data_IF_023942155760
#
_entry.id   IF_023942155760
#
_cell.length_a   1.000
_cell.length_b   1.000
_cell.length_c   1.000
_cell.angle_alpha   90.00
_cell.angle_beta   90.00
_cell.angle_gamma   90.00
#
_symmetry.space_group_name_H-M   'P 1'
#
loop_
_entity.id
_entity.type
_entity.pdbx_description
1 polymer ?
#
# COMPACT_ATOMS: atom_id res chain seq x y z
N UNK A 1 -15.30 0.53 1.20
CA UNK A 1 -14.33 -0.51 1.59
C UNK A 1 -14.38 -2.37 1.42
N UNK A 2 -13.26 -2.65 0.80
CA UNK A 2 -13.40 -4.29 0.20
C UNK A 2 -13.39 -4.57 -1.51
N UNK A 3 -12.68 -3.23 -1.90
CA UNK A 3 -12.31 -3.11 -3.30
C UNK A 3 -11.17 -4.11 -3.20
N UNK A 4 -10.79 -5.26 -3.72
CA UNK A 4 -10.07 -5.94 -4.00
C UNK A 4 -9.11 -5.88 -5.33
N UNK A 5 -10.40 -5.84 -6.35
CA UNK A 5 -10.07 -5.73 -7.90
C UNK A 5 -10.62 -4.62 -8.37
N UNK A 6 -9.83 -3.87 -9.15
CA UNK A 6 -9.78 -2.59 -9.88
C UNK A 6 -10.39 -2.91 -11.61
N UNK A 7 -10.69 -2.29 -11.90
CA UNK A 7 -10.94 -1.91 -13.76
C UNK A 7 -10.14 -1.98 -14.11
N UNK A 8 -8.92 -1.41 -14.02
CA UNK A 8 -7.52 -1.53 -14.70
C UNK A 8 -6.81 -2.91 -14.55
N UNK A 9 -7.38 -3.92 -13.71
CA UNK A 9 -6.62 -4.85 -13.45
C UNK A 9 -6.04 -5.52 -11.79
N UNK A 10 -5.81 -4.10 -11.27
CA UNK A 10 -5.21 -4.10 -10.09
C UNK A 10 -5.93 -5.34 -9.00
N UNK A 11 -5.12 -5.63 -7.68
CA UNK A 11 -5.83 -6.21 -6.80
C UNK A 11 -5.05 -6.09 -5.25
N UNK A 12 -5.98 -6.24 -4.36
CA UNK A 12 -5.56 -6.21 -3.30
C UNK A 12 -5.74 -7.65 -2.59
N UNK A 13 -4.54 -8.76 -2.22
CA UNK A 13 -4.55 -9.93 -1.85
C UNK A 13 -5.38 -10.20 -0.41
N UNK A 14 -4.86 -9.26 0.75
CA UNK A 14 -4.72 -9.30 1.66
C UNK A 14 -5.08 -7.58 2.36
N UNK A 15 -6.20 -7.23 2.48
CA UNK A 15 -6.89 -6.29 3.68
C UNK A 15 -6.35 -6.88 5.40
N UNK A 16 -5.13 -6.31 5.90
CA UNK A 16 -4.54 -6.24 7.12
C UNK A 16 -5.16 -5.37 7.94
N UNK A 17 -6.45 -5.61 8.46
CA UNK A 17 -7.23 -4.48 9.47
C UNK A 17 -6.89 -4.91 10.65
N UNK A 18 -7.23 -3.98 12.05
CA UNK A 18 -7.64 -4.31 13.52
C UNK A 18 -8.45 -5.75 13.69
N UNK A 19 -8.96 -6.02 13.08
CA UNK A 19 -9.81 -7.28 12.93
C UNK A 19 -9.43 -8.36 13.08
N UNK A 20 -8.41 -8.65 12.18
CA UNK A 20 -7.94 -9.79 11.50
C UNK A 20 -6.73 -9.54 10.97
N UNK A 21 -5.90 -8.85 12.30
CA UNK A 21 -4.17 -8.34 11.88
C UNK A 21 -3.41 -9.95 12.26
N UNK A 22 -2.69 -10.08 11.25
CA UNK A 22 -1.27 -11.26 11.31
C UNK A 22 0.07 -10.42 10.94
N UNK A 23 0.53 -10.54 12.06
CA UNK A 23 1.87 -10.16 11.60
C UNK A 23 2.84 -10.78 11.05
N UNK A 24 3.53 -10.37 10.17
CA UNK A 24 4.25 -10.43 8.67
C UNK A 24 3.32 -10.82 7.31
N UNK A 25 2.39 -10.64 7.31
CA UNK A 25 1.76 -10.30 6.26
C UNK A 25 0.77 -9.25 5.74
N UNK A 26 1.84 -8.30 5.36
CA UNK A 26 1.09 -7.07 5.15
C UNK A 26 0.72 -7.39 3.52
N UNK A 27 -0.17 -5.88 3.20
CA UNK A 27 -1.62 -5.40 2.59
C UNK A 27 0.31 -5.48 1.25
N UNK A 28 -0.49 -6.11 0.22
CA UNK A 28 -0.10 -6.03 -1.26
C UNK A 28 -1.00 -5.36 -2.39
N UNK A 29 -0.79 -4.75 -2.99
CA UNK A 29 -1.57 -4.07 -3.87
C UNK A 29 -0.49 -4.37 -5.46
N UNK A 30 -1.37 -5.31 -6.43
CA UNK A 30 -0.66 -5.87 -7.45
C UNK A 30 -1.05 -6.26 -8.51
N UNK A 31 -1.04 -5.83 -9.82
CA UNK A 31 -1.36 -6.49 -11.13
C UNK A 31 -0.50 -7.40 -11.35
N UNK A 32 -1.49 -9.13 -11.76
CA UNK A 32 -0.70 -9.81 -12.10
C UNK A 32 0.39 -9.92 -13.10
N UNK A 33 0.91 -10.58 -13.62
CA UNK A 33 2.20 -10.82 -14.92
C UNK A 33 1.43 -10.02 -16.10
N UNK A 34 2.62 -9.30 -16.62
CA UNK A 34 2.00 -8.24 -17.34
C UNK A 34 0.87 -7.25 -17.62
N UNK A 35 -0.22 -7.39 -16.59
CA UNK A 35 -1.10 -6.83 -16.89
C UNK A 35 -1.26 -5.71 -15.72
N UNK A 36 -0.14 -4.54 -15.16
CA UNK A 36 -0.15 -3.27 -15.25
C UNK A 36 -0.12 -2.62 -16.72
N UNK A 37 -1.42 -1.18 -16.23
CA UNK A 37 -1.68 -0.75 -17.50
C UNK A 37 -0.26 0.61 -17.26
N UNK A 38 0.01 0.45 -18.52
CA UNK A 38 0.45 2.22 -18.92
C UNK A 38 -0.13 3.25 -18.67
N UNK A 39 1.02 4.21 -17.39
CA UNK A 39 0.27 5.29 -17.04
C UNK A 39 1.39 5.64 -15.78
N UNK A 40 0.81 6.85 -15.17
CA UNK A 40 1.25 7.54 -13.39
C UNK A 40 0.43 6.74 -12.82
N UNK A 41 1.37 6.08 -11.67
CA UNK A 41 1.05 5.64 -10.40
C UNK A 41 1.91 6.51 -9.11
N UNK A 42 0.71 6.16 -8.31
CA UNK A 42 1.15 7.27 -6.92
C UNK A 42 0.93 5.97 -6.13
N UNK A 43 1.69 5.96 -5.11
CA UNK A 43 1.42 5.28 -4.19
C UNK A 43 1.63 6.27 -2.81
N UNK A 44 0.82 5.52 -2.03
CA UNK A 44 0.78 6.79 -0.73
C UNK A 44 0.42 5.69 0.35
N UNK A 45 0.58 6.25 1.87
CA UNK A 45 -0.11 5.05 2.94
C UNK A 45 -0.74 6.23 3.84
N UNK A 46 -2.17 5.45 4.66
CA UNK A 46 -2.73 6.30 5.25
C UNK A 46 -2.96 5.72 6.35
N UNK A 47 -2.81 6.43 7.47
CA UNK A 47 -3.28 6.05 8.77
C UNK A 47 -4.56 6.30 9.01
N UNK A 48 -5.53 5.09 8.29
CA UNK A 48 -6.82 5.24 8.22
C UNK A 48 -7.54 5.32 9.70
N UNK A 49 -6.99 4.01 10.94
CA UNK A 49 -7.62 3.95 11.70
C UNK A 49 -6.61 3.65 12.92
N UNK A 50 -6.83 3.76 14.65
CA UNK A 50 -6.41 3.28 15.41
C UNK A 50 -6.63 1.72 16.01
N UNK A 51 -5.67 0.79 16.14
CA UNK A 51 -6.12 -0.58 16.75
C UNK A 51 -6.19 -0.46 18.17
N UNK A 52 -6.86 0.24 18.48
CA UNK A 52 -6.77 0.30 19.94
C UNK A 52 -5.62 1.31 20.59
N UNK A 53 -4.60 1.34 19.66
CA UNK A 53 -2.82 1.89 20.66
C UNK A 53 -3.03 3.39 19.53
N UNK A 54 -2.62 4.06 20.43
CA UNK A 54 -2.86 5.30 19.34
C UNK A 54 -1.32 6.29 19.26
N UNK A 55 -1.13 6.80 18.25
CA UNK A 55 -0.05 7.69 18.55
C UNK A 55 1.05 6.82 17.07
N UNK A 56 2.26 7.38 17.09
CA UNK A 56 3.13 7.33 15.50
C UNK A 56 3.16 6.32 15.42
N UNK A 57 3.28 5.35 14.25
CA UNK A 57 3.76 4.51 13.47
C UNK A 57 4.39 4.11 12.07
N UNK A 58 5.71 3.96 12.81
CA UNK A 58 6.13 3.55 11.45
C UNK A 58 5.86 2.45 10.53
N UNK A 59 5.83 3.07 9.11
CA UNK A 59 5.68 2.30 8.17
C UNK A 59 7.02 1.92 7.21
N UNK A 60 7.18 0.85 6.34
CA UNK A 60 7.67 0.59 5.56
C UNK A 60 7.02 0.04 4.15
N UNK A 61 7.38 0.62 2.96
CA UNK A 61 6.58 -0.02 1.78
C UNK A 61 7.62 -0.07 0.64
N UNK A 62 7.60 -1.18 -0.10
CA UNK A 62 8.20 -1.69 -1.05
C UNK A 62 7.52 -1.83 -2.66
N UNK A 63 7.93 -0.94 -3.49
CA UNK A 63 7.60 -1.09 -5.03
C UNK A 63 8.75 -1.81 -5.43
N UNK A 64 7.64 -2.77 -6.44
CA UNK A 64 8.48 -3.76 -7.61
C UNK A 64 7.91 -3.43 -9.05
N UNK A 65 8.43 -3.04 -9.96
CA UNK A 65 8.55 -2.55 -10.93
C UNK A 65 9.49 -2.95 -11.80
N UNK A 66 9.08 -3.98 -12.79
CA UNK A 66 10.08 -4.59 -13.78
C UNK A 66 10.66 -5.58 -13.29
N UNK A 67 10.51 -5.97 -12.02
CA UNK A 67 11.52 -6.48 -11.25
C UNK A 67 12.72 -4.97 -10.65
N UNK A 68 12.62 -4.39 -10.73
CA UNK A 68 13.39 -3.49 -10.22
C UNK A 68 12.64 -3.40 -8.36
N UNK A 69 13.53 -3.02 -7.82
CA UNK A 69 13.10 -2.87 -5.96
C UNK A 69 13.35 -1.69 -5.50
N UNK A 70 12.37 -0.84 -5.02
CA UNK A 70 12.79 0.45 -4.31
C UNK A 70 12.18 0.19 -3.05
N UNK A 71 12.69 0.39 -1.56
CA UNK A 71 11.87 0.71 -0.62
C UNK A 71 12.22 2.09 -0.23
N UNK A 72 11.23 2.40 1.05
CA UNK A 72 10.81 3.38 1.40
C UNK A 72 10.13 3.37 3.06
N UNK A 73 10.60 4.00 4.03
CA UNK A 73 9.88 4.10 5.25
C UNK A 73 9.45 5.30 5.92
N UNK A 74 8.99 5.53 6.77
CA UNK A 74 8.45 6.90 7.45
C UNK A 74 7.56 6.44 8.49
N UNK A 75 7.18 7.44 8.79
CA UNK A 75 6.68 7.42 10.07
C UNK A 75 4.77 8.57 10.44
N UNK A 76 3.65 8.00 10.54
CA UNK A 76 2.62 8.66 10.77
C UNK A 76 2.44 8.73 12.08
N UNK A 77 1.68 10.04 12.27
CA UNK A 77 1.24 10.60 13.76
C UNK A 77 0.08 10.36 14.29
N UNK A 78 -0.72 10.19 13.67
CA UNK A 78 -2.30 10.30 13.99
C UNK A 78 -3.27 10.10 12.69
N UNK A 79 -4.41 9.32 13.30
CA UNK A 79 -5.69 9.29 12.07
C UNK A 79 -5.63 10.32 11.51
N UNK A 80 -5.98 9.99 9.96
CA UNK A 80 -6.28 11.04 8.97
C UNK A 80 -4.63 11.73 8.10
N UNK A 81 -3.52 11.18 9.04
CA UNK A 81 -2.01 11.31 8.32
C UNK A 81 -1.81 10.30 7.15
N UNK A 82 -1.91 11.07 5.92
CA UNK A 82 -1.60 10.02 4.95
C UNK A 82 -0.56 11.05 3.72
N UNK A 83 0.66 10.01 3.09
CA UNK A 83 1.69 9.79 3.21
C UNK A 83 2.22 9.78 1.43
N UNK A 84 2.36 10.79 1.03
CA UNK A 84 2.74 10.23 -0.47
C UNK A 84 4.16 9.50 -0.16
N UNK A 85 4.46 8.37 -1.00
CA UNK A 85 5.51 7.70 -0.71
C UNK A 85 6.62 7.46 -1.96
N UNK A 86 5.62 7.78 -3.17
CA UNK A 86 6.27 6.99 -4.63
C UNK A 86 5.12 7.94 -5.69
N UNK A 87 5.86 8.46 -6.76
CA UNK A 87 5.17 8.54 -8.00
C UNK A 87 6.34 7.80 -9.01
N UNK A 88 5.75 7.49 -9.93
CA UNK A 88 6.15 6.59 -11.12
C UNK A 88 5.73 6.38 -12.39
N UNK A 89 6.14 6.25 -13.53
CA UNK A 89 5.33 6.08 -14.69
C UNK A 89 6.19 4.75 -15.05
N UNK A 90 4.66 3.52 -15.43
CA UNK A 90 4.97 2.39 -16.12
C UNK A 90 4.54 2.78 -18.40
N UNK A 91 5.74 2.72 -18.43
CA UNK A 91 5.61 3.30 -19.98
C UNK A 91 4.32 2.39 -21.47
#
# INVERSE_FOLDING_TARGET
YNNSIVSSGGQLDRDNTCGDYIQGQPENIFWPETGAPSGTYKVSVDYYADCDATGPVQWTVRTVIGGQVQTYSGTLGTDSDNQEVATFTIP
#
